data_IF_594254356000
#
_entry.id   IF_594254356000
#
_cell.length_a   1.000
_cell.length_b   1.000
_cell.length_c   1.000
_cell.angle_alpha   90.00
_cell.angle_beta   90.00
_cell.angle_gamma   90.00
#
_symmetry.space_group_name_H-M   'P 1'
#
loop_
_entity.id
_entity.type
_entity.pdbx_description
1 polymer ?
#
# COMPACT_ATOMS: atom_id res chain seq x y z
N UNK A 1 48.26 -14.10 -64.98
CA UNK A 1 46.79 -13.18 -64.74
C UNK A 1 46.85 -13.51 -63.40
N UNK A 2 47.12 -12.71 -62.61
CA UNK A 2 46.87 -11.12 -61.96
C UNK A 2 45.68 -11.02 -62.06
N UNK A 3 44.96 -10.70 -60.80
CA UNK A 3 44.94 -9.46 -60.05
C UNK A 3 45.18 -9.33 -58.97
N UNK A 4 45.43 -8.98 -57.71
CA UNK A 4 45.82 -8.37 -56.93
C UNK A 4 44.73 -7.47 -56.64
N UNK A 5 43.21 -7.64 -55.42
CA UNK A 5 42.55 -6.60 -54.55
C UNK A 5 43.48 -7.18 -53.12
N UNK A 6 43.78 -5.93 -52.74
CA UNK A 6 43.93 -5.73 -50.96
C UNK A 6 42.80 -4.72 -51.10
N UNK A 7 41.98 -5.07 -50.22
CA UNK A 7 40.96 -3.96 -49.47
C UNK A 7 41.39 -3.83 -47.65
N UNK A 8 42.01 -2.40 -47.57
CA UNK A 8 42.28 -2.35 -46.33
C UNK A 8 41.30 -1.89 -45.36
N UNK A 9 41.10 -2.33 -44.03
CA UNK A 9 40.51 -2.15 -43.10
C UNK A 9 39.52 -1.13 -42.97
N UNK A 10 38.59 -1.18 -42.40
CA UNK A 10 37.28 -0.30 -41.95
C UNK A 10 37.20 -0.94 -40.41
N UNK A 11 37.68 -0.67 -39.29
CA UNK A 11 36.80 -0.99 -38.31
C UNK A 11 35.19 -0.56 -38.30
N UNK A 12 34.59 -1.62 -38.45
CA UNK A 12 33.22 -1.43 -38.35
C UNK A 12 32.56 -1.28 -36.79
N UNK A 13 33.03 -0.38 -35.80
CA UNK A 13 32.52 -0.54 -34.68
C UNK A 13 31.20 -0.89 -34.75
N UNK A 14 30.34 -2.23 -34.47
CA UNK A 14 29.07 -2.93 -34.38
C UNK A 14 29.10 -2.06 -32.69
N UNK A 15 27.81 -0.84 -32.86
CA UNK A 15 27.55 -0.72 -31.41
C UNK A 15 26.43 -1.64 -31.21
N UNK A 16 26.15 -2.44 -30.55
CA UNK A 16 24.89 -3.13 -30.00
C UNK A 16 24.45 -2.24 -29.36
N UNK A 17 23.50 -1.23 -29.47
CA UNK A 17 22.36 -0.57 -28.43
C UNK A 17 22.00 -1.81 -27.92
N UNK A 18 22.30 -2.26 -26.63
CA UNK A 18 21.06 -2.87 -25.73
C UNK A 18 20.63 -1.98 -25.14
N UNK A 19 18.91 -1.56 -25.72
CA UNK A 19 17.99 -1.00 -24.69
C UNK A 19 17.63 -1.97 -24.29
N UNK A 20 17.79 -2.38 -22.68
CA UNK A 20 17.80 -2.85 -21.92
C UNK A 20 15.88 -1.98 -21.32
N UNK A 21 15.31 -2.47 -22.19
CA UNK A 21 13.33 -2.49 -21.90
C UNK A 21 14.06 -3.32 -20.77
N UNK A 22 13.23 -2.75 -19.56
CA UNK A 22 13.13 -3.07 -18.29
C UNK A 22 13.19 -4.44 -17.65
N UNK A 23 14.56 -5.07 -17.86
CA UNK A 23 14.23 -6.70 -17.28
C UNK A 23 13.98 -6.64 -15.49
N UNK A 24 12.63 -7.05 -15.93
CA UNK A 24 12.00 -7.65 -14.29
C UNK A 24 12.61 -9.07 -14.65
N UNK A 25 14.33 -9.45 -14.22
CA UNK A 25 14.59 -10.67 -13.86
C UNK A 25 13.35 -11.21 -12.85
N UNK A 26 12.75 -12.43 -13.27
CA UNK A 26 12.00 -13.03 -12.82
C UNK A 26 12.59 -13.53 -11.24
N UNK A 27 13.25 -12.33 -10.66
CA UNK A 27 13.90 -12.47 -9.09
C UNK A 27 12.59 -11.58 -8.16
N UNK A 28 12.56 -12.50 -7.08
CA UNK A 28 11.81 -12.70 -6.36
C UNK A 28 11.54 -11.05 -5.73
N UNK A 29 10.55 -10.03 -5.74
CA UNK A 29 10.07 -9.05 -5.62
C UNK A 29 10.93 -8.07 -4.07
N UNK A 30 11.81 -8.15 -4.08
CA UNK A 30 12.52 -7.35 -2.61
C UNK A 30 11.45 -5.60 -2.03
N UNK A 31 10.93 -6.36 -1.17
CA UNK A 31 9.91 -5.48 -0.01
C UNK A 31 10.88 -4.55 1.43
N UNK A 32 12.02 -4.93 1.22
CA UNK A 32 12.80 -4.37 2.01
C UNK A 32 12.41 -3.08 2.17
N UNK A 33 12.25 -2.12 2.81
CA UNK A 33 11.95 -0.85 3.52
C UNK A 33 10.95 -0.31 4.20
N UNK A 34 11.26 0.74 4.53
CA UNK A 34 10.13 1.94 4.95
C UNK A 34 8.65 2.56 3.98
N UNK A 35 8.02 1.75 4.21
CA UNK A 35 6.58 1.89 3.35
C UNK A 35 5.52 2.59 4.14
N UNK A 36 4.63 3.23 3.23
CA UNK A 36 3.61 3.91 3.25
C UNK A 36 2.40 4.54 2.46
N UNK A 37 1.18 3.66 3.20
CA UNK A 37 -0.18 4.06 2.26
C UNK A 37 -0.36 5.60 2.68
N UNK A 38 -0.30 6.11 1.32
CA UNK A 38 -1.08 7.18 0.92
C UNK A 38 -3.12 7.07 0.57
N UNK A 39 -3.47 7.84 1.49
CA UNK A 39 -4.95 8.37 1.07
C UNK A 39 -5.53 7.81 2.61
N UNK A 40 -6.80 7.89 2.47
CA UNK A 40 -7.97 8.18 3.57
C UNK A 40 -7.83 6.38 3.31
N UNK A 41 -8.20 5.45 3.53
CA UNK A 41 -8.47 4.04 3.30
C UNK A 41 -8.81 3.54 4.88
N UNK A 42 -8.06 4.20 5.58
CA UNK A 42 -8.00 3.93 6.78
C UNK A 42 -9.19 4.31 7.58
N UNK A 43 -9.80 5.38 7.23
CA UNK A 43 -11.19 5.57 7.31
C UNK A 43 -12.86 4.73 6.90
N UNK A 44 -12.72 4.64 5.62
CA UNK A 44 -13.00 3.32 4.71
C UNK A 44 -12.55 3.55 3.87
N UNK A 45 -12.58 1.70 3.40
CA UNK A 45 -12.30 1.34 2.00
C UNK A 45 -13.11 1.86 1.03
N UNK A 46 -14.84 1.73 1.07
CA UNK A 46 -15.36 2.39 -0.16
C UNK A 46 -15.37 3.86 -0.11
N UNK A 47 -15.63 4.84 -1.63
CA UNK A 47 -15.76 5.58 -1.85
C UNK A 47 -16.20 6.69 -0.75
N UNK A 48 -15.67 7.63 -0.13
CA UNK A 48 -16.68 8.66 1.06
C UNK A 48 -16.31 10.08 0.77
N UNK A 49 -17.80 11.00 1.03
CA UNK A 49 -17.15 12.15 1.47
C UNK A 49 -16.29 12.79 2.60
N UNK A 50 -16.02 13.50 2.42
CA UNK A 50 -15.64 14.62 3.35
C UNK A 50 -16.48 14.80 4.96
N UNK A 51 -16.57 14.02 5.88
CA UNK A 51 -17.31 14.32 7.05
C UNK A 51 -16.71 14.94 8.31
N UNK A 52 -17.39 15.15 9.20
CA UNK A 52 -17.43 16.10 10.32
C UNK A 52 -17.36 14.85 11.56
N UNK A 53 -16.48 14.89 12.41
CA UNK A 53 -16.47 14.42 13.75
C UNK A 53 -16.82 15.21 15.01
N UNK A 54 -17.14 14.45 15.84
CA UNK A 54 -17.32 15.42 17.21
C UNK A 54 -16.20 15.99 17.69
N UNK A 55 -14.63 15.97 16.98
CA UNK A 55 -13.50 16.65 17.28
C UNK A 55 -13.77 17.81 16.37
N UNK A 56 -14.24 17.95 15.36
CA UNK A 56 -14.80 19.12 14.54
C UNK A 56 -15.04 19.97 15.43
N UNK A 57 -15.87 19.97 16.53
CA UNK A 57 -16.90 20.77 17.22
C UNK A 57 -15.01 21.92 18.05
N UNK A 58 -14.62 21.20 18.57
CA UNK A 58 -12.59 21.93 19.04
C UNK A 58 -12.11 21.91 18.17
N UNK A 59 -12.01 21.31 17.09
CA UNK A 59 -10.11 21.23 16.04
C UNK A 59 -10.93 21.64 15.10
N UNK A 60 -12.04 22.26 14.53
CA UNK A 60 -12.26 22.80 13.37
C UNK A 60 -11.76 21.28 12.27
N UNK A 61 -11.46 21.72 11.27
CA UNK A 61 -11.27 21.29 10.33
C UNK A 61 -10.20 20.42 10.75
N UNK A 62 -9.09 20.41 11.52
CA UNK A 62 -8.58 19.44 11.79
C UNK A 62 -8.94 17.77 12.46
N UNK A 63 -10.23 18.08 12.92
CA UNK A 63 -10.65 16.90 13.74
C UNK A 63 -11.74 16.23 12.44
N UNK A 64 -12.13 16.94 11.33
CA UNK A 64 -12.98 16.09 10.19
C UNK A 64 -11.89 14.92 9.61
N UNK A 65 -13.08 14.07 8.85
CA UNK A 65 -12.67 12.81 8.13
C UNK A 65 -12.48 13.39 7.00
N UNK A 66 -11.19 13.19 6.14
CA UNK A 66 -11.09 13.67 4.36
C UNK A 66 -11.74 12.59 3.64
N UNK A 67 -12.05 13.48 2.48
CA UNK A 67 -12.88 12.67 1.49
C UNK A 67 -12.11 11.76 1.41
N UNK A 68 -12.26 10.41 0.15
CA UNK A 68 -11.41 9.38 -0.17
C UNK A 68 -12.20 8.83 -1.52
N UNK A 69 -11.36 8.11 -2.03
CA UNK A 69 -11.26 7.68 -3.44
C UNK A 69 -11.27 6.12 -2.56
N UNK A 70 -12.44 5.32 -3.99
CA UNK A 70 -12.54 3.86 -3.54
C UNK A 70 -10.89 3.11 -3.44
N UNK A 71 -10.74 2.02 -2.81
CA UNK A 71 -9.78 1.30 -3.27
C UNK A 71 -10.09 0.31 -3.35
N UNK A 72 -11.16 -0.59 -3.18
CA UNK A 72 -11.78 -1.81 -3.77
C UNK A 72 -12.36 -1.72 -5.03
N UNK A 73 -12.20 -3.04 -5.73
CA UNK A 73 -12.92 -3.32 -6.88
C UNK A 73 -14.13 -3.41 -6.84
N UNK A 74 -14.89 -2.66 -8.04
CA UNK A 74 -16.45 -2.47 -7.57
C UNK A 74 -16.80 -1.71 -7.08
N UNK A 75 -15.91 -0.85 -6.07
CA UNK A 75 -16.99 0.39 -5.39
C UNK A 75 -17.24 0.60 -3.74
N UNK A 76 -18.12 -1.12 -4.03
CA UNK A 76 -18.56 -1.42 -3.22
C UNK A 76 -18.45 -2.78 -2.33
N UNK A 77 -18.16 -2.98 -1.57
CA UNK A 77 -18.54 -4.12 -0.49
C UNK A 77 -19.81 -4.96 -0.58
N UNK A 78 -19.92 -6.45 -0.89
CA UNK A 78 -20.90 -6.79 -0.54
C UNK A 78 -21.45 -7.18 0.55
N UNK A 79 -22.36 -6.19 1.23
CA UNK A 79 -22.19 -6.84 2.66
C UNK A 79 -23.92 -7.85 2.58
N UNK A 80 -23.67 -8.34 3.87
CA UNK A 80 -24.96 -8.67 4.24
C UNK A 80 -25.80 -7.49 4.62
N UNK A 81 -27.05 -7.28 4.55
CA UNK A 81 -28.10 -6.59 4.90
C UNK A 81 -27.91 -6.31 6.73
N UNK A 82 -27.47 -6.88 7.29
CA UNK A 82 -27.15 -6.67 9.06
C UNK A 82 -26.03 -5.93 9.14
N UNK A 83 -24.99 -6.46 8.01
CA UNK A 83 -23.49 -5.81 8.14
C UNK A 83 -23.45 -4.24 7.73
N UNK A 84 -24.27 -3.85 6.62
CA UNK A 84 -24.34 -2.46 6.25
C UNK A 84 -25.19 -1.40 7.45
N UNK A 85 -26.21 -1.97 7.89
CA UNK A 85 -26.74 -1.59 8.83
C UNK A 85 -26.01 -1.34 10.03
N UNK A 86 -24.95 -2.71 10.79
CA UNK A 86 -24.15 -2.36 11.74
C UNK A 86 -23.29 -1.25 11.49
N UNK A 87 -22.71 -1.15 10.19
CA UNK A 87 -21.42 0.05 9.73
C UNK A 87 -22.17 1.33 9.97
N UNK A 88 -23.14 1.29 9.61
CA UNK A 88 -23.82 2.14 9.57
C UNK A 88 -23.96 3.14 11.31
N UNK A 89 -24.35 2.03 11.57
CA UNK A 89 -24.74 2.58 13.51
C UNK A 89 -23.27 2.79 13.53
N UNK A 90 -22.39 1.94 13.67
CA UNK A 90 -21.23 2.29 14.15
C UNK A 90 -20.42 3.63 13.44
N UNK A 91 -20.67 3.93 12.70
CA UNK A 91 -20.25 5.21 11.94
C UNK A 91 -20.65 6.15 12.19
N UNK A 92 -22.05 6.36 12.56
CA UNK A 92 -22.84 7.55 13.24
C UNK A 92 -22.66 7.75 14.88
N UNK A 93 -21.63 6.60 15.58
CA UNK A 93 -21.03 6.93 16.94
C UNK A 93 -19.92 7.06 16.69
N UNK A 94 -19.09 6.68 16.28
CA UNK A 94 -17.74 6.72 15.98
C UNK A 94 -16.68 7.21 17.09
N UNK A 95 -16.73 8.06 17.90
CA UNK A 95 -16.51 8.23 19.38
C UNK A 95 -16.60 7.33 20.24
N UNK A 96 -17.56 6.14 19.92
CA UNK A 96 -17.64 4.73 21.04
C UNK A 96 -17.47 3.99 19.96
N UNK A 97 -17.74 3.89 18.93
CA UNK A 97 -17.43 2.64 17.73
C UNK A 97 -15.98 2.29 17.33
N UNK A 98 -15.46 3.66 17.13
CA UNK A 98 -14.06 3.26 16.22
C UNK A 98 -13.38 2.90 17.44
N UNK A 99 -12.35 1.36 17.14
CA UNK A 99 -11.36 1.57 17.76
C UNK A 99 -10.02 2.05 18.22
N UNK A 100 -9.61 2.64 17.16
CA UNK A 100 -8.35 3.70 16.93
C UNK A 100 -8.91 5.05 18.25
N UNK A 101 -10.10 5.90 18.27
CA UNK A 101 -11.02 6.39 19.31
C UNK A 101 -10.42 5.74 20.73
N UNK A 102 -10.33 4.67 20.78
CA UNK A 102 -10.26 3.99 22.01
C UNK A 102 -8.28 3.52 22.51
N UNK A 103 -7.52 4.05 21.31
CA UNK A 103 -6.03 4.00 21.57
C UNK A 103 -5.41 1.82 21.56
N UNK A 104 -7.13 1.83 20.50
CA UNK A 104 -6.81 -0.10 20.68
C UNK A 104 -5.92 -0.20 19.63
N UNK A 105 -4.93 -1.35 19.24
CA UNK A 105 -4.23 -1.36 18.16
C UNK A 105 -4.90 -1.97 16.51
N UNK A 106 -5.22 -1.29 15.76
CA UNK A 106 -5.76 -1.72 14.34
C UNK A 106 -5.32 -3.03 13.74
N UNK A 107 -6.54 -3.86 13.30
CA UNK A 107 -5.94 -5.00 12.48
C UNK A 107 -5.45 -4.67 10.97
N UNK A 108 -4.98 -5.57 10.56
CA UNK A 108 -4.84 -5.37 9.10
C UNK A 108 -6.40 -5.64 8.15
N UNK A 109 -6.28 -4.50 7.35
CA UNK A 109 -5.38 -3.88 6.39
C UNK A 109 -4.93 -2.41 7.11
N UNK A 110 -6.44 -2.32 8.18
CA UNK A 110 -6.12 -1.04 8.77
C UNK A 110 -5.34 -0.43 9.08
N UNK A 111 -4.36 -0.79 10.31
CA UNK A 111 -3.07 -0.63 10.42
C UNK A 111 -2.04 -0.28 9.05
N UNK A 112 -2.12 -0.54 8.18
CA UNK A 112 -1.37 -0.62 6.47
C UNK A 112 -2.20 0.53 6.13
N UNK A 113 -3.15 1.38 6.23
CA UNK A 113 -3.96 2.26 5.75
C UNK A 113 -4.13 3.61 6.37
N UNK A 114 -3.04 3.48 7.53
CA UNK A 114 -3.04 4.50 8.30
C UNK A 114 -2.06 5.10 7.89
N UNK A 115 -1.74 6.77 8.04
CA UNK A 115 -0.90 7.68 7.33
C UNK A 115 0.37 7.85 7.93
N UNK A 116 0.81 6.44 8.75
CA UNK A 116 2.09 6.68 9.63
C UNK A 116 2.53 4.98 8.63
N UNK A 117 4.04 5.33 8.43
CA UNK A 117 5.40 4.46 7.85
C UNK A 117 5.01 3.03 8.45
N UNK A 118 5.35 2.14 8.01
CA UNK A 118 5.78 1.13 8.39
C UNK A 118 7.06 0.16 7.51
N UNK A 119 7.65 -0.65 8.56
CA UNK A 119 8.72 -1.25 7.98
C UNK A 119 8.42 -2.71 7.21
N UNK A 120 9.30 -2.99 6.21
CA UNK A 120 9.04 -4.74 6.17
C UNK A 120 10.68 -4.76 5.90
N UNK A 121 10.53 -5.92 6.47
CA UNK A 121 12.04 -6.52 6.58
C UNK A 121 11.96 -8.12 6.33
N UNK A 122 12.17 -8.01 5.10
CA UNK A 122 12.33 -9.12 3.92
C UNK A 122 13.55 -10.48 4.25
N UNK A 123 13.40 -11.41 4.83
CA UNK A 123 14.26 -12.41 4.65
C UNK A 123 13.90 -13.77 4.04
N UNK A 124 14.91 -15.00 3.99
CA UNK A 124 14.61 -15.84 2.59
C UNK A 124 13.10 -16.95 3.23
N UNK A 125 12.55 -17.09 4.21
CA UNK A 125 11.67 -17.65 4.79
C UNK A 125 10.50 -17.15 5.71
N UNK A 126 10.80 -15.65 5.70
CA UNK A 126 9.56 -15.18 6.94
C UNK A 126 10.08 -13.63 6.25
N UNK A 127 8.65 -12.40 6.36
CA UNK A 127 8.20 -11.36 6.46
C UNK A 127 8.10 -11.23 8.02
N UNK A 128 8.83 -10.12 8.09
CA UNK A 128 8.74 -9.55 9.16
C UNK A 128 8.19 -7.69 8.93
N UNK A 129 6.48 -7.03 9.36
CA UNK A 129 6.46 -5.86 9.25
C UNK A 129 6.29 -5.51 11.18
N UNK A 130 6.72 -4.07 10.73
CA UNK A 130 6.94 -3.40 12.09
C UNK A 130 6.01 -2.02 11.42
N UNK A 131 4.74 -1.99 12.43
CA UNK A 131 3.76 -0.91 12.22
C UNK A 131 4.26 0.17 13.66
N UNK A 132 4.37 1.34 13.12
CA UNK A 132 4.51 2.43 14.27
C UNK A 132 3.21 2.90 15.11
N UNK A 133 1.69 2.70 14.62
CA UNK A 133 1.14 2.58 15.41
C UNK A 133 0.99 2.11 16.72
N UNK A 134 1.11 1.89 17.87
CA UNK A 134 0.94 1.25 18.63
C UNK A 134 1.79 -0.07 19.20
N UNK A 135 2.93 -0.04 18.28
CA UNK A 135 4.39 -0.52 18.44
C UNK A 135 3.88 -2.33 17.67
N UNK A 136 2.91 -1.86 16.70
CA UNK A 136 2.32 -3.49 16.04
C UNK A 136 3.07 -4.25 15.18
N UNK A 137 3.11 -5.40 15.26
CA UNK A 137 4.16 -6.20 14.29
C UNK A 137 3.30 -7.65 13.30
N UNK A 138 3.68 -8.19 12.76
CA UNK A 138 3.28 -9.15 12.11
C UNK A 138 4.50 -9.94 11.07
N UNK A 139 4.63 -10.98 11.89
CA UNK A 139 5.41 -12.06 11.50
C UNK A 139 4.60 -12.89 10.12
N UNK A 140 5.24 -13.21 8.95
CA UNK A 140 4.37 -14.16 8.03
C UNK A 140 5.47 -14.83 7.70
N UNK A 141 4.94 -15.95 7.70
CA UNK A 141 5.82 -17.46 7.82
C UNK A 141 5.88 -17.88 6.33
N UNK A 142 7.03 -17.75 5.47
CA UNK A 142 6.83 -18.31 3.91
C UNK A 142 7.32 -19.77 3.79
N UNK A 143 7.62 -20.46 5.10
CA UNK A 143 7.76 -22.06 5.42
C UNK A 143 6.42 -23.21 5.99
N UNK A 144 5.34 -22.16 6.06
CA UNK A 144 4.64 -23.15 6.73
C UNK A 144 3.39 -22.36 6.15
N UNK A 145 2.34 -23.54 6.07
CA UNK A 145 0.78 -22.76 5.77
C UNK A 145 0.17 -22.14 6.68
#
# INVERSE_FOLDING_TARGET
>A
MSEKVRFMGIAGMLLFVHIALGQTSAEQPNLNGVWQAFGTAHWDLEGHNASKTSATRTLGALGAIPAGMSVIEGDTIPYQDWAIEKRNENREDWQKHDVGVKCFIPGIPRSTYMPLPFQILQGENKIFIAYEWGSNSRVIHLDRP
#
